data_IF_963193678460
#
_entry.id   IF_963193678460
#
_cell.length_a   1.000
_cell.length_b   1.000
_cell.length_c   1.000
_cell.angle_alpha   90.00
_cell.angle_beta   90.00
_cell.angle_gamma   90.00
#
_symmetry.space_group_name_H-M   'P 1'
#
loop_
_entity.id
_entity.type
_entity.pdbx_description
1 polymer ?
#
# COMPACT_ATOMS: atom_id res chain seq x y z
N UNK A 1 -51.94 7.58 58.91
CA UNK A 1 -50.98 6.43 59.15
C UNK A 1 -50.65 5.74 58.04
N UNK A 2 -49.41 5.94 57.66
CA UNK A 2 -48.78 5.09 56.89
C UNK A 2 -48.08 3.74 57.35
N UNK A 3 -47.59 2.78 56.34
CA UNK A 3 -46.65 1.91 56.57
C UNK A 3 -45.61 2.20 55.28
N UNK A 4 -44.15 2.37 56.00
CA UNK A 4 -43.35 1.82 54.76
C UNK A 4 -43.19 0.57 54.62
N UNK A 5 -42.85 -0.33 53.91
CA UNK A 5 -41.89 -1.49 53.48
C UNK A 5 -41.54 -1.53 52.06
N UNK A 6 -40.52 -1.67 51.41
CA UNK A 6 -39.38 -2.41 51.70
C UNK A 6 -38.29 -2.35 50.52
N UNK A 7 -37.01 -1.69 50.78
CA UNK A 7 -36.37 -2.10 50.19
C UNK A 7 -35.36 -3.64 50.55
N UNK A 8 -35.06 -4.43 49.40
CA UNK A 8 -34.52 -5.80 49.05
C UNK A 8 -34.07 -5.94 47.90
N UNK A 9 -32.43 -5.59 48.36
CA UNK A 9 -30.91 -6.49 47.98
C UNK A 9 -31.39 -7.32 46.61
N UNK A 10 -30.91 -7.57 45.72
CA UNK A 10 -30.83 -8.06 44.55
C UNK A 10 -29.29 -8.35 44.43
N UNK A 11 -28.86 -9.06 45.03
CA UNK A 11 -27.73 -10.17 44.92
C UNK A 11 -28.02 -11.88 44.07
N UNK A 12 -27.13 -12.23 43.47
CA UNK A 12 -27.24 -13.65 42.98
C UNK A 12 -28.12 -14.15 42.57
N UNK A 13 -28.33 -14.13 40.97
CA UNK A 13 -28.82 -15.53 40.15
C UNK A 13 -27.40 -14.84 39.09
N UNK A 14 -26.96 -16.18 38.63
CA UNK A 14 -26.40 -16.65 37.35
C UNK A 14 -27.14 -17.68 36.49
N UNK A 15 -27.81 -16.83 35.71
CA UNK A 15 -28.41 -18.41 34.72
C UNK A 15 -29.27 -17.23 33.35
N UNK A 16 -28.59 -17.70 31.85
CA UNK A 16 -29.33 -16.69 30.94
C UNK A 16 -30.26 -17.09 30.49
N UNK A 17 -31.36 -18.10 31.34
CA UNK A 17 -32.54 -18.12 30.56
C UNK A 17 -33.60 -17.83 31.35
N UNK A 18 -33.62 -16.47 32.55
CA UNK A 18 -34.50 -15.81 32.73
C UNK A 18 -35.08 -14.89 32.35
N UNK A 19 -34.11 -14.15 31.17
CA UNK A 19 -34.56 -12.52 31.29
C UNK A 19 -36.39 -12.45 30.08
N UNK A 20 -36.49 -13.33 29.33
CA UNK A 20 -37.66 -13.54 28.68
C UNK A 20 -39.22 -13.30 29.10
N UNK A 21 -39.36 -13.95 30.34
CA UNK A 21 -40.34 -14.21 31.47
C UNK A 21 -40.48 -12.60 32.26
N UNK A 22 -40.05 -12.26 32.91
CA UNK A 22 -40.24 -10.78 33.75
C UNK A 22 -40.36 -10.13 33.42
N UNK A 23 -40.05 -9.61 32.48
CA UNK A 23 -39.97 -8.21 31.17
C UNK A 23 -41.27 -8.60 30.80
N UNK A 24 -42.01 -9.36 30.50
CA UNK A 24 -43.53 -9.09 29.85
C UNK A 24 -44.28 -8.40 31.56
N UNK A 25 -43.92 -9.17 32.60
CA UNK A 25 -44.81 -9.01 33.73
C UNK A 25 -44.77 -7.46 34.53
N UNK A 26 -44.11 -6.85 33.82
CA UNK A 26 -43.45 -5.90 34.23
C UNK A 26 -43.94 -4.57 33.52
N UNK A 27 -44.15 -5.10 32.37
CA UNK A 27 -44.79 -3.93 31.46
C UNK A 27 -46.60 -4.11 31.62
N UNK A 28 -46.78 -5.13 31.83
CA UNK A 28 -48.13 -4.84 31.94
C UNK A 28 -48.24 -4.05 33.41
N UNK A 29 -48.15 -4.08 34.16
CA UNK A 29 -47.91 -3.29 35.68
C UNK A 29 -48.07 -1.93 35.17
N UNK A 30 -47.09 -1.71 34.59
CA UNK A 30 -46.72 0.01 33.36
C UNK A 30 -47.99 0.63 33.04
N UNK A 31 -48.90 -0.53 32.25
CA UNK A 31 -50.04 -0.13 31.57
C UNK A 31 -50.69 0.85 31.91
N UNK A 32 -51.01 0.15 33.46
CA UNK A 32 -52.25 0.34 34.10
C UNK A 32 -52.22 2.05 35.07
N UNK A 33 -51.19 2.47 34.67
CA UNK A 33 -51.34 3.66 35.86
C UNK A 33 -50.83 4.88 35.01
N UNK A 34 -50.95 4.91 33.44
CA UNK A 34 -50.44 6.11 32.78
C UNK A 34 -51.45 6.58 31.97
N UNK A 35 -52.91 6.94 32.23
CA UNK A 35 -53.90 7.41 31.63
C UNK A 35 -53.56 8.92 31.69
N UNK A 36 -52.77 9.71 31.21
CA UNK A 36 -52.70 11.28 31.19
C UNK A 36 -51.71 11.99 30.93
N UNK A 37 -50.30 11.31 30.40
CA UNK A 37 -49.40 12.21 29.20
C UNK A 37 -49.19 10.97 28.43
N UNK A 38 -50.03 10.72 27.30
CA UNK A 38 -49.31 9.76 26.55
C UNK A 38 -48.24 10.33 25.44
N UNK A 39 -47.57 11.66 25.34
CA UNK A 39 -46.61 12.39 24.69
C UNK A 39 -45.33 12.47 25.05
N UNK A 40 -45.25 12.75 26.32
CA UNK A 40 -43.70 12.25 26.96
C UNK A 40 -43.31 11.06 27.10
N UNK A 41 -43.95 9.98 27.20
CA UNK A 41 -43.85 8.51 27.48
C UNK A 41 -43.42 7.82 26.26
N UNK A 42 -43.93 8.75 25.07
CA UNK A 42 -43.95 8.17 23.63
C UNK A 42 -42.19 8.66 23.33
N UNK A 43 -41.35 9.58 23.97
CA UNK A 43 -40.54 9.98 23.69
C UNK A 43 -39.29 9.26 24.27
N UNK A 44 -39.71 9.03 25.95
CA UNK A 44 -38.88 8.21 26.73
C UNK A 44 -38.94 6.56 26.21
N UNK A 45 -39.81 5.75 26.02
CA UNK A 45 -40.29 4.44 25.92
C UNK A 45 -39.02 4.61 24.27
N UNK A 46 -39.36 5.56 23.48
CA UNK A 46 -38.07 5.43 22.01
C UNK A 46 -37.31 5.59 22.12
N UNK A 47 -36.54 6.74 23.22
CA UNK A 47 -35.28 6.41 24.16
C UNK A 47 -34.89 5.17 24.48
N UNK A 48 -35.33 4.79 25.52
CA UNK A 48 -34.98 4.01 26.14
C UNK A 48 -34.88 2.38 24.78
N UNK A 49 -36.18 2.26 24.01
CA UNK A 49 -35.84 0.96 23.18
C UNK A 49 -34.56 1.51 22.44
N UNK A 50 -34.78 2.60 21.84
CA UNK A 50 -33.29 2.83 20.90
C UNK A 50 -32.24 2.53 21.92
N UNK A 51 -32.02 2.73 22.98
CA UNK A 51 -30.90 2.39 23.74
C UNK A 51 -30.34 0.67 24.08
N UNK A 52 -31.50 0.46 24.26
CA UNK A 52 -31.16 -1.08 24.75
C UNK A 52 -30.89 -1.76 23.50
N UNK A 53 -30.87 -1.27 22.17
CA UNK A 53 -30.73 -2.12 20.94
C UNK A 53 -29.49 -1.79 20.21
N UNK A 54 -29.14 -1.00 21.04
CA UNK A 54 -27.36 -0.54 20.35
C UNK A 54 -26.84 -1.42 20.58
N UNK A 55 -25.89 -1.64 19.78
CA UNK A 55 -24.72 -2.78 20.23
C UNK A 55 -23.34 -1.96 20.26
N UNK A 56 -23.27 -0.83 19.20
CA UNK A 56 -22.19 0.30 18.80
C UNK A 56 -22.42 1.75 18.80
N UNK A 57 -22.08 2.57 19.18
CA UNK A 57 -22.50 4.07 18.81
C UNK A 57 -21.02 4.99 19.27
N UNK A 58 -21.15 5.56 17.94
CA UNK A 58 -19.52 6.25 18.02
C UNK A 58 -19.71 7.38 16.87
N UNK A 59 -18.91 8.47 17.37
CA UNK A 59 -19.29 9.80 16.54
C UNK A 59 -18.07 10.24 16.12
N UNK A 60 -17.71 10.78 15.22
CA UNK A 60 -16.48 10.63 14.50
C UNK A 60 -16.46 12.22 14.29
N UNK A 61 -15.29 13.38 14.18
CA UNK A 61 -14.78 14.29 13.04
C UNK A 61 -14.76 13.82 11.99
N UNK A 62 -15.75 14.43 10.87
CA UNK A 62 -15.83 13.83 9.75
C UNK A 62 -14.72 13.98 8.86
N UNK A 63 -13.60 15.32 9.17
CA UNK A 63 -12.64 15.28 8.76
C UNK A 63 -11.21 14.25 8.46
N UNK A 64 -11.31 13.93 10.12
CA UNK A 64 -10.44 13.06 10.44
C UNK A 64 -10.92 11.72 10.26
N UNK A 65 -12.12 11.24 9.90
CA UNK A 65 -12.78 9.86 9.56
C UNK A 65 -12.37 9.48 8.05
N UNK A 66 -12.38 10.94 7.54
CA UNK A 66 -11.78 10.74 5.82
C UNK A 66 -10.49 10.24 5.44
N UNK A 67 -10.18 11.53 6.25
CA UNK A 67 -8.53 11.25 5.99
C UNK A 67 -8.06 9.76 6.55
N UNK A 68 -8.36 9.59 7.63
CA UNK A 68 -7.93 8.06 8.31
C UNK A 68 -8.52 7.03 7.68
N UNK A 69 -9.59 6.57 6.70
CA UNK A 69 -10.05 5.70 6.25
C UNK A 69 -9.43 5.61 4.61
N UNK A 70 -8.90 6.97 3.91
CA UNK A 70 -8.20 7.07 2.59
C UNK A 70 -7.43 6.01 2.38
N UNK A 71 -6.04 6.20 2.81
CA UNK A 71 -4.93 5.07 3.15
C UNK A 71 -5.47 3.79 3.39
N UNK A 72 -6.49 3.20 4.42
CA UNK A 72 -6.82 2.33 4.17
C UNK A 72 -7.23 0.91 3.42
N UNK A 73 -8.01 2.08 2.04
CA UNK A 73 -8.05 1.22 1.17
C UNK A 73 -7.25 0.53 0.29
N UNK A 74 -6.03 0.22 0.33
CA UNK A 74 -4.80 0.38 -0.10
C UNK A 74 -5.06 -1.19 0.67
N UNK A 75 -5.34 -1.91 1.65
CA UNK A 75 -5.29 -2.90 1.65
C UNK A 75 -6.55 -3.63 1.90
N UNK A 76 -7.78 -3.23 1.10
CA UNK A 76 -8.95 -3.79 1.00
C UNK A 76 -8.43 -4.94 0.23
N UNK A 77 -9.56 -5.69 0.27
CA UNK A 77 -9.46 -6.96 -0.93
C UNK A 77 -10.32 -6.24 -1.96
N UNK A 78 -10.28 -6.63 -3.34
CA UNK A 78 -11.38 -6.57 -4.20
C UNK A 78 -12.64 -7.27 -3.95
N UNK A 79 -13.02 -8.20 -5.14
CA UNK A 79 -14.06 -9.62 -4.60
C UNK A 79 -13.29 -10.71 -3.78
N UNK A 80 -13.94 -10.42 -3.21
CA UNK A 80 -12.96 -12.68 -2.06
C UNK A 80 -14.43 -13.07 -2.05
N UNK A 81 -14.00 -14.89 -1.95
CA UNK A 81 -14.93 -15.76 -1.12
C UNK A 81 -15.19 -15.05 0.13
N UNK A 82 -14.18 -14.51 1.06
CA UNK A 82 -14.12 -14.46 2.37
C UNK A 82 -14.89 -12.46 2.79
N UNK A 83 -16.13 -12.49 2.60
CA UNK A 83 -16.90 -10.97 2.58
C UNK A 83 -16.13 -9.82 3.66
N UNK A 84 -15.46 -10.75 4.86
CA UNK A 84 -14.97 -10.25 6.19
C UNK A 84 -13.91 -8.94 5.15
N UNK A 85 -12.74 -9.34 4.23
CA UNK A 85 -11.97 -8.91 3.73
C UNK A 85 -12.08 -8.07 3.09
N UNK A 86 -12.93 -8.01 2.48
CA UNK A 86 -13.88 -6.86 1.54
C UNK A 86 -13.88 -5.07 2.76
N UNK A 87 -13.97 -5.87 3.73
CA UNK A 87 -14.58 -4.49 5.11
C UNK A 87 -13.41 -3.74 5.63
N UNK A 88 -13.76 -2.94 6.59
CA UNK A 88 -13.11 -2.28 7.73
C UNK A 88 -13.56 -3.11 8.49
N UNK A 89 -12.55 -3.57 9.37
CA UNK A 89 -12.54 -4.00 10.85
C UNK A 89 -12.71 -2.66 11.85
N UNK A 90 -14.05 -1.89 12.34
CA UNK A 90 -13.88 -1.10 13.28
C UNK A 90 -14.02 -1.17 14.68
N UNK A 91 -13.56 -0.97 15.47
CA UNK A 91 -13.04 -1.47 16.91
C UNK A 91 -13.22 -0.47 18.09
N UNK A 92 -14.40 0.06 18.44
CA UNK A 92 -14.93 1.40 19.17
C UNK A 92 -14.92 1.19 20.76
N UNK A 93 -13.47 1.54 21.18
CA UNK A 93 -12.87 1.41 22.37
C UNK A 93 -13.51 2.16 23.52
N UNK A 94 -13.36 2.00 24.96
CA UNK A 94 -14.37 2.43 25.76
C UNK A 94 -13.32 3.98 26.39
N UNK A 95 -11.80 4.03 26.26
CA UNK A 95 -11.23 5.19 25.92
C UNK A 95 -11.33 6.15 25.41
N UNK A 96 -12.66 6.64 24.12
CA UNK A 96 -12.65 7.45 23.43
C UNK A 96 -11.85 7.23 21.91
N UNK A 97 -11.13 6.03 21.90
CA UNK A 97 -10.72 6.24 20.62
C UNK A 97 -11.07 4.56 19.82
N UNK A 98 -11.06 4.86 18.65
CA UNK A 98 -11.47 4.10 17.37
C UNK A 98 -10.25 3.20 16.79
N UNK A 99 -9.89 2.21 16.47
CA UNK A 99 -8.69 1.94 15.89
C UNK A 99 -9.43 0.77 14.31
N UNK A 100 -9.04 1.27 13.27
CA UNK A 100 -9.65 0.90 12.13
C UNK A 100 -8.70 0.16 11.55
N UNK A 101 -9.05 -1.10 11.05
CA UNK A 101 -8.27 -1.94 10.53
C UNK A 101 -8.41 -2.82 9.18
N UNK A 102 -7.69 -2.89 7.88
CA UNK A 102 -8.13 -3.29 6.97
C UNK A 102 -6.86 -4.50 6.34
N UNK A 103 -7.00 -5.67 6.07
CA UNK A 103 -6.59 -7.29 6.18
C UNK A 103 -6.69 -8.13 4.96
N UNK A 104 -5.84 -8.01 3.91
CA UNK A 104 -6.11 -8.70 2.75
C UNK A 104 -5.76 -10.01 2.89
N UNK A 105 -5.28 -10.33 3.83
CA UNK A 105 -4.74 -12.38 4.26
C UNK A 105 -3.07 -11.99 3.92
N UNK A 106 -2.43 -10.86 3.35
CA UNK A 106 -0.94 -10.79 3.01
C UNK A 106 -0.71 -9.24 3.43
N UNK A 107 -1.42 -8.32 3.19
CA UNK A 107 -0.94 -6.73 3.87
C UNK A 107 -2.30 -6.42 4.54
N UNK A 108 -2.03 -5.72 5.21
CA UNK A 108 -2.73 -4.94 6.17
C UNK A 108 -2.53 -3.14 6.75
N UNK A 109 -3.83 -2.04 7.04
CA UNK A 109 -3.11 -0.97 7.39
C UNK A 109 -4.49 -0.60 8.69
N UNK A 110 -3.45 -0.37 9.71
CA UNK A 110 -4.64 0.12 10.95
C UNK A 110 -4.06 1.30 11.57
N UNK A 111 -4.98 2.12 11.61
CA UNK A 111 -5.18 3.79 12.18
C UNK A 111 -6.06 3.56 13.03
N UNK A 112 -5.63 4.61 14.04
CA UNK A 112 -5.72 4.91 15.40
C UNK A 112 -6.72 6.44 15.26
N UNK A 113 -7.79 6.51 15.47
CA UNK A 113 -8.56 7.53 15.61
C UNK A 113 -8.60 8.23 16.79
N UNK A 114 -9.23 9.58 17.34
CA UNK A 114 -9.97 10.01 18.75
C UNK A 114 -11.56 10.22 17.92
N UNK A 115 -12.41 9.30 18.86
CA UNK A 115 -13.74 9.53 19.10
C UNK A 115 -14.46 9.43 19.86
N UNK A 116 -15.95 10.17 19.90
CA UNK A 116 -16.38 10.37 20.95
C UNK A 116 -17.25 8.48 21.01
N UNK A 117 -17.23 7.63 22.20
CA UNK A 117 -18.14 6.39 22.41
C UNK A 117 -18.57 6.59 23.28
N UNK A 118 -19.84 6.17 22.96
CA UNK A 118 -20.97 6.11 23.57
C UNK A 118 -21.32 5.08 23.90
N UNK A 119 -21.08 3.75 23.15
CA UNK A 119 -21.21 2.44 22.69
C UNK A 119 -20.17 1.88 22.38
N UNK A 120 -19.01 0.71 23.36
CA UNK A 120 -18.34 0.46 22.55
C UNK A 120 -18.35 -0.80 21.36
N UNK A 121 -17.56 -1.20 21.02
CA UNK A 121 -17.73 -2.63 19.84
C UNK A 121 -16.93 -2.70 18.70
N UNK A 122 -16.93 -4.13 18.32
CA UNK A 122 -16.12 -4.40 17.58
C UNK A 122 -16.88 -4.89 16.03
N UNK A 123 -17.12 -4.73 14.87
CA UNK A 123 -17.89 -5.07 13.91
C UNK A 123 -16.81 -4.84 12.15
N UNK A 124 -17.52 -5.29 11.66
CA UNK A 124 -17.09 -5.23 10.16
C UNK A 124 -18.01 -4.29 8.81
N UNK A 125 -17.72 -3.70 8.52
CA UNK A 125 -18.50 -2.83 7.34
C UNK A 125 -17.83 -2.78 6.10
N UNK A 126 -18.38 -3.05 4.80
CA UNK A 126 -17.52 -2.71 3.63
C UNK A 126 -16.92 -1.95 3.38
N UNK A 127 -15.97 -1.81 3.36
CA UNK A 127 -15.03 -0.52 2.86
C UNK A 127 -15.32 0.03 2.01
N UNK A 128 -15.58 -0.11 0.61
CA UNK A 128 -15.73 0.48 -0.46
C UNK A 128 -17.14 1.52 -0.25
N UNK A 129 -18.33 1.03 0.30
CA UNK A 129 -19.35 1.53 0.69
C UNK A 129 -19.36 2.38 2.24
N UNK A 130 -18.62 1.91 3.02
CA UNK A 130 -18.29 2.85 4.05
C UNK A 130 -17.46 4.23 3.41
N UNK A 131 -16.72 3.91 2.91
CA UNK A 131 -15.60 5.20 2.40
C UNK A 131 -16.41 6.27 1.72
N UNK A 132 -17.43 5.61 0.43
CA UNK A 132 -17.91 6.71 -0.59
C UNK A 132 -19.03 7.16 -0.02
N UNK A 133 -20.06 6.73 1.19
CA UNK A 133 -21.05 7.52 2.17
C UNK A 133 -20.30 8.42 3.01
N UNK A 134 -19.42 7.91 3.56
CA UNK A 134 -18.77 8.92 4.54
C UNK A 134 -18.07 10.25 3.88
N UNK A 135 -17.63 9.93 2.95
CA UNK A 135 -17.52 11.08 1.66
C UNK A 135 -18.07 12.09 1.39
N UNK A 136 -19.48 11.63 1.06
CA UNK A 136 -20.57 12.47 0.81
C UNK A 136 -21.58 12.74 1.59
N UNK A 137 -21.13 12.59 2.79
CA UNK A 137 -22.08 12.69 3.80
C UNK A 137 -21.91 14.69 4.62
N UNK A 138 -22.60 14.96 4.66
CA UNK A 138 -22.85 16.73 5.21
C UNK A 138 -22.78 16.84 6.90
N UNK A 139 -22.09 17.96 7.07
CA UNK A 139 -21.97 18.06 8.64
C UNK A 139 -20.60 18.02 8.73
N UNK A 140 -20.78 18.65 10.40
CA UNK A 140 -18.80 18.45 10.70
C UNK A 140 -18.50 16.85 11.22
N UNK A 141 -20.14 16.44 11.95
CA UNK A 141 -19.75 14.77 12.48
C UNK A 141 -20.29 13.64 11.67
N UNK A 142 -20.13 12.40 12.06
CA UNK A 142 -20.59 11.72 11.86
C UNK A 142 -21.16 10.13 12.71
N UNK A 143 -21.88 10.04 12.87
CA UNK A 143 -22.60 8.87 13.37
C UNK A 143 -22.71 7.83 13.04
N UNK A 144 -22.14 7.16 13.45
CA UNK A 144 -22.05 5.17 13.37
C UNK A 144 -22.92 4.75 14.58
N UNK A 145 -23.81 3.77 14.19
CA UNK A 145 -24.41 2.93 14.95
C UNK A 145 -24.46 1.70 14.70
N UNK A 146 -24.17 0.35 15.47
CA UNK A 146 -24.76 -0.80 15.02
C UNK A 146 -25.91 -1.36 15.89
N UNK A 147 -26.72 -2.17 15.30
CA UNK A 147 -27.96 -2.61 16.10
C UNK A 147 -27.50 -4.17 16.42
N UNK A 148 -28.75 -5.15 17.66
CA UNK A 148 -28.56 -6.21 17.56
C UNK A 148 -28.82 -7.18 16.03
N UNK A 149 -29.33 -6.27 15.10
CA UNK A 149 -29.72 -6.91 13.71
C UNK A 149 -28.41 -7.16 13.13
N UNK A 150 -27.11 -6.70 13.41
CA UNK A 150 -26.23 -6.24 12.93
C UNK A 150 -26.34 -5.24 11.13
N UNK A 151 -27.25 -4.11 11.53
CA UNK A 151 -27.46 -3.44 10.85
C UNK A 151 -26.65 -1.85 11.29
N UNK A 152 -25.81 -1.34 10.38
CA UNK A 152 -25.13 -0.47 10.61
C UNK A 152 -26.09 0.79 10.09
N UNK A 153 -26.28 2.13 11.08
CA UNK A 153 -26.43 3.36 10.49
C UNK A 153 -25.11 4.31 10.73
N UNK A 154 -25.17 4.80 9.07
CA UNK A 154 -24.43 5.95 9.46
C UNK A 154 -25.06 7.21 8.92
N UNK A 155 -24.99 8.58 10.02
CA UNK A 155 -25.98 9.86 10.12
C UNK A 155 -24.76 10.35 10.18
N UNK A 156 -25.63 11.82 9.42
CA UNK A 156 -24.99 12.80 9.68
C UNK A 156 -26.23 14.36 9.29
N UNK A 157 -26.41 14.67 10.64
CA UNK A 157 -27.40 15.59 10.32
C UNK A 157 -28.99 15.02 9.90
N UNK A 158 -29.02 15.46 8.58
CA UNK A 158 -30.61 15.20 8.54
C UNK A 158 -30.42 13.43 7.29
N UNK A 159 -29.26 13.53 7.16
CA UNK A 159 -29.08 12.36 6.15
C UNK A 159 -28.53 11.35 7.04
N UNK A 160 -29.28 9.62 6.43
CA UNK A 160 -29.12 8.59 7.09
C UNK A 160 -28.57 7.42 6.48
N UNK A 161 -27.83 6.79 6.41
CA UNK A 161 -27.58 5.48 5.18
C UNK A 161 -27.49 4.20 6.31
N UNK A 162 -28.17 3.20 5.26
CA UNK A 162 -28.07 1.77 6.33
C UNK A 162 -27.57 0.98 5.66
N UNK A 163 -26.82 0.16 6.24
CA UNK A 163 -26.20 -1.04 5.29
C UNK A 163 -25.86 -2.54 6.62
N UNK A 164 -25.39 -3.28 5.95
CA UNK A 164 -25.32 -4.54 6.79
C UNK A 164 -23.86 -4.43 7.34
N UNK A 165 -23.13 -4.81 8.38
CA UNK A 165 -22.57 -4.49 9.25
C UNK A 165 -22.46 -6.13 9.18
N UNK A 166 -20.60 -6.98 9.59
CA UNK A 166 -20.90 -8.01 10.19
C UNK A 166 -20.51 -8.03 11.66
N UNK A 167 -20.53 -9.72 12.39
CA UNK A 167 -19.24 -9.30 13.45
C UNK A 167 -17.82 -9.28 13.67
N UNK A 168 -17.27 -8.55 14.73
CA UNK A 168 -15.83 -8.00 14.17
C UNK A 168 -15.39 -9.91 14.13
N UNK A 169 -15.51 -10.80 15.45
CA UNK A 169 -15.35 -11.71 15.48
C UNK A 169 -14.94 -13.02 13.51
N UNK A 170 -15.93 -12.08 12.74
CA UNK A 170 -15.48 -12.83 11.33
C UNK A 170 -14.65 -12.47 10.71
N UNK A 171 -13.71 -11.47 11.55
CA UNK A 171 -12.91 -10.55 10.90
C UNK A 171 -11.53 -11.67 11.03
N UNK A 172 -10.76 -12.20 10.06
CA UNK A 172 -9.20 -13.02 9.94
C UNK A 172 -8.26 -12.50 10.94
N UNK A 173 -7.81 -13.53 11.78
CA UNK A 173 -6.86 -13.47 12.51
C UNK A 173 -5.33 -12.05 12.30
N UNK A 174 -5.35 -11.16 12.44
CA UNK A 174 -4.63 -10.10 12.43
C UNK A 174 -3.29 -11.03 12.73
N UNK A 175 -1.92 -10.66 12.25
CA UNK A 175 -0.57 -11.45 12.67
C UNK A 175 -0.32 -10.53 13.97
N UNK A 176 0.46 -11.01 14.99
CA UNK A 176 0.78 -10.04 15.96
C UNK A 176 2.21 -9.28 15.55
N UNK A 177 2.27 -7.88 15.87
CA UNK A 177 2.66 -7.12 15.01
C UNK A 177 3.84 -6.68 15.91
N UNK A 178 5.09 -6.82 15.32
CA UNK A 178 6.50 -6.80 16.24
C UNK A 178 7.13 -5.12 16.21
N UNK A 179 7.67 -4.58 17.51
CA UNK A 179 8.43 -3.56 17.83
C UNK A 179 9.71 -3.39 17.63
N UNK A 180 10.44 -5.17 18.08
CA UNK A 180 11.30 -5.44 18.95
C UNK A 180 12.62 -4.84 18.07
N UNK A 181 12.61 -5.54 16.89
CA UNK A 181 14.35 -4.80 16.23
C UNK A 181 13.72 -4.21 14.93
N UNK A 182 14.26 -3.13 14.43
CA UNK A 182 13.78 -1.93 13.32
C UNK A 182 15.05 -1.16 12.99
N UNK A 183 14.02 -0.28 12.83
CA UNK A 183 15.13 0.57 11.61
C UNK A 183 14.63 1.93 11.68
N UNK A 184 14.74 3.15 11.16
CA UNK A 184 14.03 4.50 11.24
C UNK A 184 14.71 5.19 9.67
N UNK A 185 14.03 5.49 9.15
CA UNK A 185 14.47 6.33 7.38
C UNK A 185 13.43 7.13 7.52
N UNK A 186 14.32 8.34 6.19
CA UNK A 186 13.44 9.60 5.89
C UNK A 186 12.52 9.16 4.98
N UNK A 187 11.14 9.43 4.96
CA UNK A 187 10.21 9.31 4.06
C UNK A 187 10.58 9.43 2.40
N UNK A 188 11.33 10.37 1.92
CA UNK A 188 11.69 11.17 0.94
C UNK A 188 12.65 10.45 0.37
N UNK A 189 13.69 9.88 1.59
CA UNK A 189 14.64 9.14 0.82
C UNK A 189 14.78 7.55 0.42
N UNK A 190 13.24 6.88 1.25
CA UNK A 190 12.46 5.32 0.73
C UNK A 190 11.93 5.59 -0.35
N UNK A 191 11.65 7.06 -0.50
CA UNK A 191 9.90 6.62 -1.45
C UNK A 191 10.80 7.39 -2.33
N UNK A 192 12.47 7.97 -2.59
CA UNK A 192 13.15 7.84 -4.02
C UNK A 192 13.72 6.87 -4.35
N UNK A 193 14.18 5.64 -3.26
CA UNK A 193 14.80 4.44 -3.72
C UNK A 193 13.65 3.46 -4.20
N UNK A 194 12.72 3.51 -3.91
CA UNK A 194 11.48 3.19 -4.39
C UNK A 194 11.34 3.02 -5.79
N UNK A 195 11.56 4.52 -5.89
CA UNK A 195 10.85 4.62 -7.46
C UNK A 195 12.18 4.58 -8.25
N UNK A 196 13.07 4.47 -7.75
CA UNK A 196 14.39 3.55 -8.73
C UNK A 196 14.21 2.01 -9.03
N UNK A 197 13.27 1.38 -8.74
CA UNK A 197 13.15 0.13 -8.53
C UNK A 197 12.03 -0.45 -9.26
N UNK A 198 10.87 -0.07 -8.93
CA UNK A 198 9.53 -0.12 -8.85
C UNK A 198 8.99 -0.80 -10.17
N UNK A 199 9.90 -0.20 -11.33
CA UNK A 199 9.75 -0.56 -13.05
C UNK A 199 10.36 -1.38 -13.63
N UNK A 200 10.88 -2.35 -12.55
CA UNK A 200 11.81 -3.41 -12.74
C UNK A 200 11.33 -4.79 -11.99
N UNK A 201 10.38 -5.03 -11.53
CA UNK A 201 9.43 -5.91 -10.44
C UNK A 201 9.14 -6.45 -11.18
N UNK A 202 8.91 -7.66 -11.34
CA UNK A 202 8.11 -8.48 -11.70
C UNK A 202 6.66 -8.68 -11.25
N UNK A 203 5.50 -9.07 -12.67
CA UNK A 203 4.35 -9.11 -11.62
C UNK A 203 4.03 -10.62 -12.45
N UNK A 204 3.82 -11.36 -11.37
CA UNK A 204 3.22 -12.94 -11.56
C UNK A 204 4.10 -13.73 -12.36
N UNK A 205 5.38 -13.33 -12.20
CA UNK A 205 6.91 -14.64 -12.45
C UNK A 205 6.19 -15.97 -11.69
N UNK A 206 6.50 -17.08 -11.97
CA UNK A 206 6.43 -18.11 -11.28
C UNK A 206 7.60 -18.85 -10.34
N UNK A 207 8.57 -17.79 -10.35
CA UNK A 207 9.55 -17.78 -9.31
C UNK A 207 8.87 -16.73 -8.24
N UNK A 208 8.65 -16.77 -7.02
CA UNK A 208 8.33 -15.93 -6.41
C UNK A 208 8.64 -14.98 -5.88
N UNK A 209 9.93 -14.66 -5.40
CA UNK A 209 11.71 -13.62 -5.34
C UNK A 209 11.32 -12.77 -6.47
N UNK A 210 10.77 -12.84 -7.11
CA UNK A 210 11.09 -11.70 -8.47
C UNK A 210 9.66 -10.51 -8.44
N UNK A 211 8.67 -11.40 -7.56
CA UNK A 211 7.38 -10.77 -7.38
C UNK A 211 7.87 -9.89 -6.44
N UNK A 212 8.92 -9.38 -5.88
CA UNK A 212 9.30 -8.50 -5.22
C UNK A 212 10.75 -7.79 -5.27
N UNK A 213 10.79 -7.16 -4.80
CA UNK A 213 11.95 -6.22 -4.33
C UNK A 213 12.82 -6.68 -2.49
N UNK A 214 13.97 -7.28 -3.37
CA UNK A 214 15.48 -7.46 -2.30
C UNK A 214 15.79 -6.22 -2.08
N UNK A 215 15.69 -6.55 -0.61
CA UNK A 215 16.32 -5.05 0.53
C UNK A 215 17.56 -5.95 1.50
N UNK A 216 18.68 -5.01 1.37
CA UNK A 216 19.43 -5.00 2.35
C UNK A 216 19.68 -4.01 3.43
N UNK A 217 19.92 -4.20 4.75
CA UNK A 217 19.76 -2.72 5.47
C UNK A 217 21.20 -3.31 6.37
N UNK A 218 21.61 -2.39 6.70
CA UNK A 218 23.47 -2.12 7.65
C UNK A 218 23.15 -0.79 8.23
N UNK A 219 23.69 -0.77 9.24
CA UNK A 219 23.88 0.55 9.59
C UNK A 219 24.39 1.79 9.02
N UNK A 220 25.18 1.27 7.78
CA UNK A 220 25.43 2.68 7.18
C UNK A 220 25.03 2.40 5.73
N UNK A 221 24.26 1.41 5.19
CA UNK A 221 23.73 1.57 4.00
C UNK A 221 22.60 0.94 3.47
N UNK A 222 21.63 0.97 2.45
CA UNK A 222 20.51 0.33 2.39
C UNK A 222 20.64 0.03 0.76
N UNK A 223 20.46 -0.96 0.83
CA UNK A 223 20.55 -1.94 -0.77
C UNK A 223 18.87 -1.94 -1.49
N UNK A 224 18.86 -1.49 -2.56
CA UNK A 224 17.62 -2.55 -3.02
C UNK A 224 17.78 -3.00 -4.76
N UNK A 225 16.70 -3.82 -5.17
CA UNK A 225 17.26 -4.47 -6.26
C UNK A 225 15.63 -5.05 -6.72
N UNK A 226 15.39 -5.09 -7.65
CA UNK A 226 14.19 -5.39 -8.30
C UNK A 226 14.85 -6.58 -9.62
N UNK A 227 14.21 -6.84 -10.31
CA UNK A 227 14.34 -7.84 -11.69
C UNK A 227 13.23 -8.93 -11.88
N UNK A 228 12.68 -8.54 -13.43
CA UNK A 228 12.12 -9.01 -14.13
C UNK A 228 12.24 -10.70 -15.30
N UNK A 229 13.29 -10.46 -14.80
CA UNK A 229 14.40 -11.23 -16.05
C UNK A 229 14.43 -10.89 -17.50
N UNK A 230 14.29 -9.67 -17.64
CA UNK A 230 14.59 -8.77 -18.77
C UNK A 230 15.21 -7.48 -18.60
N UNK A 231 14.63 -6.58 -16.93
CA UNK A 231 15.22 -5.44 -16.24
C UNK A 231 15.94 -6.28 -15.07
N UNK A 232 16.55 -5.24 -14.65
CA UNK A 232 17.24 -5.29 -13.27
C UNK A 232 17.24 -3.98 -13.16
N UNK A 233 16.97 -3.86 -11.55
CA UNK A 233 17.31 -1.78 -11.23
C UNK A 233 18.22 -2.38 -9.68
N UNK A 234 18.63 -1.80 -9.67
CA UNK A 234 19.95 -1.65 -8.50
C UNK A 234 19.61 -0.43 -7.71
N UNK A 235 19.59 0.37 -6.63
CA UNK A 235 19.78 1.23 -5.56
C UNK A 235 20.33 1.16 -4.34
N UNK A 236 21.28 1.54 -4.20
CA UNK A 236 22.42 1.89 -3.44
C UNK A 236 22.42 3.11 -2.40
N UNK A 237 22.15 3.11 -1.57
CA UNK A 237 22.56 4.32 -0.47
C UNK A 237 23.29 4.26 0.44
N UNK A 238 24.42 4.77 0.90
CA UNK A 238 25.32 5.11 2.12
C UNK A 238 24.98 5.90 3.02
N UNK A 239 24.13 5.92 4.10
CA UNK A 239 23.67 7.33 4.72
C UNK A 239 23.56 6.40 6.38
N UNK A 240 23.75 7.17 7.43
CA UNK A 240 23.52 6.86 8.61
C UNK A 240 22.33 6.18 9.12
N UNK A 241 21.86 5.10 9.49
CA UNK A 241 20.79 4.53 9.43
C UNK A 241 20.45 4.34 11.20
N UNK A 242 19.39 5.25 11.61
CA UNK A 242 18.72 5.15 13.19
C UNK A 242 18.23 4.08 13.89
N UNK A 243 18.96 2.79 14.09
CA UNK A 243 19.01 1.73 14.69
C UNK A 243 18.38 1.78 15.67
N UNK A 244 17.55 0.54 15.75
CA UNK A 244 16.05 0.55 16.66
C UNK A 244 15.91 -0.69 17.22
N UNK A 245 16.86 -1.75 16.98
CA UNK A 245 16.54 -3.10 17.60
C UNK A 245 16.74 -3.23 19.47
N UNK A 246 16.25 -3.82 19.80
CA UNK A 246 16.22 -3.84 21.29
C UNK A 246 17.04 -4.10 21.91
N UNK A 247 18.24 -4.97 21.42
CA UNK A 247 19.35 -5.12 22.01
C UNK A 247 20.45 -4.33 22.26
N UNK A 248 20.55 -3.27 20.95
CA UNK A 248 21.37 -2.11 20.46
C UNK A 248 22.30 -3.30 18.93
N UNK A 249 21.80 -4.26 18.81
CA UNK A 249 22.93 -5.19 17.67
C UNK A 249 22.77 -4.25 16.45
N UNK A 250 23.98 -4.52 15.64
CA UNK A 250 24.29 -3.88 14.45
C UNK A 250 23.13 -4.15 13.43
N UNK A 251 22.43 -3.29 12.50
CA UNK A 251 21.24 -3.89 11.85
C UNK A 251 21.89 -4.70 10.26
N UNK A 252 21.18 -5.93 10.29
CA UNK A 252 21.40 -6.97 9.44
C UNK A 252 20.21 -7.42 9.22
N UNK A 253 19.57 -6.88 8.50
CA UNK A 253 18.26 -6.81 7.77
C UNK A 253 18.51 -7.55 5.94
N UNK A 254 18.10 -9.20 5.60
CA UNK A 254 17.80 -8.94 4.22
C UNK A 254 16.80 -9.97 3.75
N UNK A 255 15.54 -9.10 3.26
CA UNK A 255 14.42 -9.63 2.78
C UNK A 255 14.04 -9.53 1.82
N UNK A 256 12.78 -9.59 1.20
CA UNK A 256 12.00 -9.56 0.12
C UNK A 256 10.59 -9.08 0.46
N UNK A 257 10.40 -7.94 -0.08
CA UNK A 257 9.28 -7.15 -0.05
C UNK A 257 8.35 -7.66 -1.69
N UNK A 258 7.25 -7.62 -1.24
CA UNK A 258 6.69 -7.98 -2.32
C UNK A 258 6.01 -6.43 -3.42
N UNK A 259 5.79 -7.00 -4.45
CA UNK A 259 5.73 -5.91 -5.41
C UNK A 259 4.22 -5.11 -5.04
N UNK A 260 3.70 -5.72 -4.39
CA UNK A 260 2.18 -5.06 -3.77
C UNK A 260 2.56 -4.48 -2.94
N UNK A 261 3.31 -4.60 -2.38
CA UNK A 261 3.78 -3.83 -0.76
C UNK A 261 4.66 -2.57 -0.95
N UNK A 262 5.37 -2.52 -2.31
CA UNK A 262 6.28 -1.51 -2.44
C UNK A 262 4.73 -0.56 -3.08
N UNK A 263 4.54 -1.14 -3.58
CA UNK A 263 3.59 -0.40 -4.69
C UNK A 263 2.27 0.79 -3.63
N UNK A 264 1.83 -0.08 -2.67
CA UNK A 264 1.48 0.71 -1.58
C UNK A 264 1.81 1.63 -0.95
N UNK A 265 2.99 0.96 -0.34
CA UNK A 265 3.93 1.97 0.47
C UNK A 265 4.55 3.10 -0.29
N UNK A 266 4.90 2.80 -1.95
CA UNK A 266 5.46 4.40 -2.66
C UNK A 266 4.22 5.25 -2.42
N UNK A 267 2.80 5.20 -2.72
CA UNK A 267 1.83 5.73 -2.29
C UNK A 267 1.49 6.59 -0.68
N UNK A 268 2.20 5.76 -0.12
CA UNK A 268 1.71 6.47 1.62
C UNK A 268 3.30 7.19 1.62
N UNK A 269 4.05 7.05 1.22
CA UNK A 269 5.27 8.19 1.49
C UNK A 269 5.11 9.20 1.66
N UNK A 270 5.47 10.43 2.00
CA UNK A 270 5.89 11.84 1.31
C UNK A 270 7.15 12.57 1.08
N UNK A 271 7.16 13.38 0.31
CA UNK A 271 8.07 13.72 -0.28
C UNK A 271 8.75 14.83 0.68
N UNK A 272 8.94 14.82 2.06
CA UNK A 272 9.32 15.73 3.26
C UNK A 272 10.40 15.09 3.90
N UNK A 273 11.40 15.54 3.62
CA UNK A 273 12.73 15.26 4.35
C UNK A 273 12.34 15.30 6.01
N UNK A 274 12.03 15.78 6.39
CA UNK A 274 11.86 16.25 8.20
C UNK A 274 10.88 15.03 8.41
N UNK A 275 9.80 14.32 7.14
CA UNK A 275 9.34 13.33 8.11
C UNK A 275 10.10 11.75 7.79
N UNK A 276 9.41 11.08 8.67
CA UNK A 276 10.52 9.68 9.01
C UNK A 276 9.60 8.15 8.95
N UNK A 277 10.20 7.39 8.82
CA UNK A 277 9.03 5.91 8.75
C UNK A 277 9.96 5.54 9.75
N UNK A 278 9.31 4.40 10.71
CA UNK A 278 9.96 3.48 11.33
C UNK A 278 9.70 2.46 10.66
N UNK A 279 10.39 1.50 10.76
CA UNK A 279 10.22 0.13 9.86
C UNK A 279 10.88 -1.11 11.28
N UNK A 280 10.04 -2.23 11.50
CA UNK A 280 10.36 -3.14 12.34
C UNK A 280 9.85 -4.18 11.79
N UNK A 281 10.72 -5.33 11.81
CA UNK A 281 11.13 -6.37 11.15
C UNK A 281 10.59 -8.02 12.07
N UNK A 282 10.23 -8.57 11.72
CA UNK A 282 10.20 -9.97 12.16
C UNK A 282 10.43 -11.18 10.78
N UNK A 283 10.67 -12.11 11.67
CA UNK A 283 11.16 -13.61 10.24
C UNK A 283 10.01 -13.46 9.20
N UNK A 284 9.03 -13.11 9.42
CA UNK A 284 7.69 -13.23 8.39
C UNK A 284 6.81 -12.12 7.74
N UNK A 285 7.02 -10.62 8.52
CA UNK A 285 6.56 -9.39 8.37
C UNK A 285 7.02 -8.45 8.46
N UNK A 286 7.00 -7.19 8.07
CA UNK A 286 7.63 -6.33 7.79
C UNK A 286 6.06 -4.88 8.49
N UNK A 287 6.97 -4.17 9.17
CA UNK A 287 5.88 -3.48 9.54
C UNK A 287 6.25 -1.89 9.66
N UNK A 288 5.43 -0.66 9.01
CA UNK A 288 6.07 0.14 8.69
C UNK A 288 4.71 1.52 9.43
N UNK A 289 5.17 2.31 10.49
CA UNK A 289 4.92 3.25 11.44
C UNK A 289 5.04 4.38 10.90
N UNK A 290 4.19 4.75 9.62
CA UNK A 290 3.96 6.45 8.99
C UNK A 290 3.06 7.14 9.95
N UNK A 291 3.53 8.03 10.77
CA UNK A 291 2.56 8.91 11.71
C UNK A 291 1.72 7.85 12.58
N UNK A 292 0.37 8.27 12.30
CA UNK A 292 -0.46 7.21 13.03
C UNK A 292 -1.34 5.89 12.56
N UNK A 293 -0.49 6.08 11.33
CA UNK A 293 -0.66 4.49 10.14
C UNK A 293 0.49 3.84 10.12
N UNK A 294 -0.53 2.40 11.01
CA UNK A 294 0.70 1.42 10.76
C UNK A 294 0.33 0.34 9.85
N UNK A 295 1.30 0.01 8.59
CA UNK A 295 0.75 -0.47 7.31
C UNK A 295 2.00 -2.20 7.67
N UNK A 296 1.38 -3.15 7.28
CA UNK A 296 2.12 -4.16 7.94
C UNK A 296 1.93 -4.97 6.89
N UNK A 297 2.90 -6.20 6.18
CA UNK A 297 2.77 -7.19 5.13
C UNK A 297 3.72 -8.20 5.64
N UNK A 298 3.55 -9.17 4.92
CA UNK A 298 4.02 -10.67 4.89
C UNK A 298 5.25 -10.26 3.73
N UNK A 299 6.47 -10.84 4.09
CA UNK A 299 7.53 -11.19 3.15
C UNK A 299 7.54 -11.97 2.37
N UNK A 300 7.94 -11.96 1.31
CA UNK A 300 8.29 -13.19 0.22
C UNK A 300 9.86 -14.31 1.13
N UNK A 301 9.26 -15.40 1.22
CA UNK A 301 10.38 -16.31 1.69
C UNK A 301 11.16 -16.62 0.69
N UNK A 302 12.74 -16.76 0.23
CA UNK A 302 13.38 -17.33 -0.11
C UNK A 302 14.77 -16.81 -0.56
N UNK A 303 15.53 -17.45 -1.12
CA UNK A 303 16.85 -16.85 -1.80
C UNK A 303 16.50 -15.83 -2.72
N UNK A 304 17.20 -14.79 -2.55
CA UNK A 304 17.00 -13.43 -4.25
C UNK A 304 17.89 -14.49 -5.30
N UNK A 305 17.97 -13.75 -6.32
CA UNK A 305 18.87 -14.37 -7.71
C UNK A 305 20.49 -13.32 -6.93
N UNK A 306 21.02 -14.11 -7.35
CA UNK A 306 22.32 -13.46 -7.63
C UNK A 306 22.90 -12.49 -8.56
N UNK A 307 22.35 -11.21 -8.14
CA UNK A 307 21.72 -9.96 -9.55
C UNK A 307 23.87 -9.43 -9.33
N UNK A 308 24.43 -9.85 -8.98
CA UNK A 308 25.86 -9.05 -9.21
C UNK A 308 26.43 -9.98 -10.22
N UNK A 309 26.12 -11.02 -10.46
CA UNK A 309 26.54 -11.77 -11.41
C UNK A 309 26.47 -11.77 -13.05
N UNK A 310 24.54 -10.82 -12.57
CA UNK A 310 23.88 -10.47 -13.91
C UNK A 310 23.85 -9.46 -14.86
N UNK A 311 24.55 -8.27 -14.13
CA UNK A 311 25.42 -6.90 -14.05
C UNK A 311 26.45 -7.41 -14.78
N UNK A 312 26.73 -6.90 -15.89
CA UNK A 312 28.33 -7.03 -16.47
C UNK A 312 28.92 -5.90 -16.46
N UNK A 313 29.68 -6.61 -16.06
CA UNK A 313 31.31 -6.02 -15.57
C UNK A 313 32.51 -5.77 -16.42
N UNK A 314 32.09 -5.94 -17.71
CA UNK A 314 33.29 -6.07 -18.72
C UNK A 314 32.88 -5.38 -20.06
N UNK A 315 32.86 -3.72 -19.93
CA UNK A 315 32.50 -2.72 -20.54
C UNK A 315 33.41 -2.89 -21.79
N UNK A 316 33.28 -2.52 -22.83
CA UNK A 316 34.08 -2.44 -24.27
C UNK A 316 33.86 -1.17 -25.00
N UNK A 317 32.45 -0.76 -24.71
CA UNK A 317 31.83 0.52 -25.54
C UNK A 317 30.99 1.11 -24.49
N UNK A 318 31.16 2.48 -24.42
CA UNK A 318 30.63 3.25 -23.17
C UNK A 318 29.55 4.38 -24.36
N UNK A 319 29.08 5.12 -23.78
CA UNK A 319 27.92 5.94 -24.56
C UNK A 319 27.19 6.92 -23.53
N UNK A 320 27.90 8.65 -23.86
CA UNK A 320 27.07 9.54 -22.72
C UNK A 320 25.94 9.84 -23.35
N UNK A 321 24.85 9.78 -23.42
CA UNK A 321 23.46 10.12 -23.64
C UNK A 321 22.68 11.25 -23.26
N UNK A 322 22.09 12.35 -23.55
CA UNK A 322 21.42 13.28 -22.90
C UNK A 322 20.11 12.73 -22.96
N UNK A 323 19.80 12.01 -21.82
CA UNK A 323 18.68 11.03 -21.49
C UNK A 323 17.29 11.57 -21.95
N UNK A 324 16.80 12.57 -21.77
CA UNK A 324 15.61 13.47 -21.96
C UNK A 324 15.39 13.43 -23.34
N UNK A 325 16.39 13.87 -24.50
CA UNK A 325 16.12 13.83 -25.44
C UNK A 325 16.11 12.25 -25.71
N UNK A 326 16.82 11.08 -25.52
CA UNK A 326 16.74 10.04 -25.89
C UNK A 326 15.20 9.66 -25.52
N UNK A 327 14.92 10.01 -24.38
CA UNK A 327 13.04 9.62 -24.19
C UNK A 327 12.57 10.42 -25.08
N UNK A 328 12.73 11.47 -25.08
CA UNK A 328 11.79 12.10 -26.26
C UNK A 328 11.95 11.26 -27.81
N UNK A 329 12.99 10.57 -28.31
CA UNK A 329 12.97 9.79 -29.50
C UNK A 329 12.33 8.75 -29.56
N UNK A 330 12.62 7.67 -28.21
CA UNK A 330 11.93 6.72 -27.92
C UNK A 330 10.11 6.72 -28.24
N UNK A 331 9.68 7.93 -27.47
CA UNK A 331 8.42 8.04 -27.47
C UNK A 331 7.73 8.49 -28.68
N UNK A 332 8.61 8.78 -29.52
CA UNK A 332 8.62 9.45 -31.05
C UNK A 332 8.25 7.54 -31.60
N UNK A 333 9.39 7.04 -31.64
CA UNK A 333 9.26 5.64 -31.98
C UNK A 333 8.13 4.66 -31.37
N UNK A 334 7.29 5.15 -29.75
CA UNK A 334 6.57 4.64 -29.65
C UNK A 334 5.41 3.72 -30.46
N UNK A 335 4.98 5.68 -31.22
CA UNK A 335 3.66 5.25 -32.31
C UNK A 335 3.71 4.81 -33.35
N UNK A 336 4.98 4.12 -33.56
CA UNK A 336 5.23 2.98 -34.62
C UNK A 336 5.45 1.82 -33.93
N UNK A 337 5.86 1.10 -33.21
CA UNK A 337 6.12 0.20 -32.04
C UNK A 337 5.05 -0.60 -31.65
N UNK A 338 4.29 0.76 -30.38
CA UNK A 338 3.36 -0.05 -29.80
C UNK A 338 1.71 -1.05 -30.10
N UNK A 339 1.69 -0.90 -31.91
CA UNK A 339 0.47 -1.78 -32.84
C UNK A 339 0.33 -3.43 -31.84
N UNK A 340 -0.44 -3.48 -31.13
CA UNK A 340 -1.32 -4.57 -30.93
C UNK A 340 -1.93 -5.17 -32.13
N UNK A 341 -0.91 -5.80 -33.35
CA UNK A 341 -1.67 -6.72 -34.16
C UNK A 341 -1.45 -8.23 -33.63
N UNK A 342 -2.64 -8.89 -33.62
CA UNK A 342 -2.63 -10.18 -33.13
C UNK A 342 -1.79 -11.11 -34.02
N UNK A 343 -0.43 -12.22 -33.06
CA UNK A 343 0.25 -12.43 -33.95
C UNK A 343 1.66 -12.07 -34.45
N UNK A 344 1.31 -10.36 -34.43
CA UNK A 344 2.97 -9.75 -35.09
C UNK A 344 4.43 -10.34 -33.45
N UNK A 345 5.48 -10.25 -34.17
CA UNK A 345 6.38 -9.85 -33.22
C UNK A 345 6.36 -8.34 -32.53
N UNK A 346 6.71 -8.52 -31.41
CA UNK A 346 6.72 -6.75 -30.68
C UNK A 346 7.58 -6.59 -31.36
N UNK A 347 7.20 -5.00 -31.88
CA UNK A 347 8.47 -4.22 -32.31
C UNK A 347 9.35 -3.81 -31.82
N UNK A 348 10.55 -3.29 -32.17
CA UNK A 348 11.64 -3.24 -31.37
C UNK A 348 11.90 -2.44 -31.44
N UNK A 349 12.73 -1.25 -30.91
CA UNK A 349 13.49 -0.02 -31.08
C UNK A 349 15.28 -0.75 -31.69
N UNK A 350 15.91 0.05 -32.94
CA UNK A 350 17.31 -0.32 -32.98
C UNK A 350 18.00 0.88 -32.48
N UNK A 351 18.82 0.84 -31.83
CA UNK A 351 20.08 2.03 -31.44
C UNK A 351 21.07 1.63 -32.13
N UNK A 352 21.91 2.29 -33.52
CA UNK A 352 23.34 2.20 -33.44
C UNK A 352 23.83 3.53 -33.14
N UNK A 353 25.19 2.96 -32.34
CA UNK A 353 25.95 3.90 -31.61
C UNK A 353 27.16 3.77 -32.88
N UNK A 354 27.41 4.95 -33.26
CA UNK A 354 28.42 4.95 -34.30
C UNK A 354 29.04 6.62 -34.53
N UNK A 355 30.30 7.02 -34.85
CA UNK A 355 30.47 7.86 -34.91
C UNK A 355 30.16 9.21 -34.22
N UNK A 356 30.09 9.32 -32.96
CA UNK A 356 29.84 10.28 -32.07
C UNK A 356 27.91 10.53 -32.41
N UNK A 357 27.65 9.44 -32.90
CA UNK A 357 26.20 9.94 -33.00
C UNK A 357 25.22 8.21 -32.74
N UNK A 358 23.93 8.30 -32.16
CA UNK A 358 22.96 7.27 -31.73
C UNK A 358 22.14 7.54 -32.73
N UNK A 359 21.89 6.78 -33.70
CA UNK A 359 20.80 6.82 -34.33
C UNK A 359 20.02 5.56 -34.10
N UNK A 360 18.75 6.08 -33.66
CA UNK A 360 17.58 5.78 -32.80
C UNK A 360 16.60 4.95 -34.49
N UNK A 361 15.71 3.92 -34.60
CA UNK A 361 15.11 3.84 -35.93
C UNK A 361 13.95 2.48 -35.04
N UNK A 362 12.83 2.32 -35.67
CA UNK A 362 11.96 1.70 -35.82
C UNK A 362 11.00 1.46 -36.84
N UNK A 363 10.53 -0.21 -37.05
CA UNK A 363 9.98 -0.26 -38.04
C UNK A 363 9.02 -0.94 -37.57
N UNK A 364 7.75 -1.06 -38.06
CA UNK A 364 6.15 -2.06 -38.00
C UNK A 364 5.67 -1.62 -39.84
N UNK A 365 4.45 -2.48 -39.74
CA UNK A 365 3.05 -2.09 -40.63
C UNK A 365 2.95 -1.12 -41.24
N UNK A 366 2.99 -0.34 -39.85
CA UNK A 366 2.58 0.98 -40.04
C UNK A 366 3.16 2.11 -40.76
N UNK A 367 4.75 2.00 -40.48
CA UNK A 367 5.62 2.62 -40.83
C UNK A 367 6.94 2.49 -40.68
N UNK A 368 7.84 3.19 -40.74
CA UNK A 368 9.15 3.45 -39.64
C UNK A 368 9.34 5.39 -39.26
N UNK A 369 10.35 4.98 -38.22
CA UNK A 369 10.27 6.15 -37.51
C UNK A 369 12.55 6.07 -37.16
N UNK A 370 12.64 7.36 -37.81
CA UNK A 370 14.16 7.57 -37.62
C UNK A 370 14.69 8.97 -37.19
N UNK A 371 15.13 8.68 -35.37
CA UNK A 371 15.76 9.74 -34.98
C UNK A 371 17.49 9.81 -34.76
N UNK A 372 18.00 11.06 -34.60
CA UNK A 372 19.58 11.09 -34.38
C UNK A 372 19.69 11.83 -33.39
N UNK A 373 20.99 11.29 -32.55
CA UNK A 373 21.28 12.04 -31.04
C UNK A 373 22.85 12.44 -31.29
N UNK A 374 23.51 13.59 -31.06
CA UNK A 374 24.66 13.76 -30.74
C UNK A 374 24.84 12.89 -29.68
N UNK A 375 26.37 12.31 -29.11
CA UNK A 375 26.56 11.35 -28.20
C UNK A 375 27.71 11.30 -27.79
N UNK A 376 28.81 11.10 -26.53
CA UNK A 376 30.43 11.03 -26.81
C UNK A 376 30.22 9.70 -26.56
N UNK A 377 30.71 8.73 -27.81
CA UNK A 377 31.07 7.51 -27.81
C UNK A 377 32.63 6.64 -28.16
N UNK A 378 32.85 5.83 -27.27
CA UNK A 378 33.72 5.66 -27.10
C UNK A 378 33.60 3.70 -27.06
N UNK A 379 34.54 2.99 -28.37
CA UNK A 379 34.57 1.99 -28.46
C UNK A 379 34.16 1.30 -29.91
N UNK A 380 33.85 0.03 -29.96
CA UNK A 380 33.87 -0.38 -31.84
C UNK A 380 31.73 0.36 -31.65
N UNK A 381 31.55 0.20 -33.46
CA UNK A 381 30.17 0.44 -33.48
C UNK A 381 29.22 -0.88 -33.23
N UNK A 382 27.90 -0.54 -32.25
CA UNK A 382 27.33 -1.25 -32.31
C UNK A 382 25.60 -1.13 -32.41
N UNK A 383 25.33 -1.95 -33.26
CA UNK A 383 23.72 -1.94 -33.73
C UNK A 383 23.11 -2.74 -32.89
N UNK A 384 22.57 -2.32 -31.57
CA UNK A 384 21.48 -3.44 -30.91
C UNK A 384 19.85 -2.70 -31.01
N UNK A 385 19.35 -3.97 -30.06
CA UNK A 385 17.56 -3.58 -30.71
C UNK A 385 17.08 -3.91 -28.79
N UNK A 386 16.43 -3.19 -28.71
CA UNK A 386 15.52 -3.34 -27.49
C UNK A 386 13.83 -2.87 -27.18
N UNK A 387 13.09 -3.91 -26.75
CA UNK A 387 11.88 -3.47 -26.45
C UNK A 387 11.73 -1.76 -25.99
N UNK A 388 11.00 -1.05 -26.83
CA UNK A 388 11.00 0.15 -26.37
C UNK A 388 10.37 0.94 -25.14
N UNK A 389 9.82 0.09 -24.82
CA UNK A 389 8.58 0.52 -23.71
C UNK A 389 9.76 0.37 -22.53
N UNK A 390 10.20 -1.17 -22.25
CA UNK A 390 11.34 -1.47 -21.43
C UNK A 390 13.02 -0.29 -21.11
N UNK A 391 13.04 0.02 -21.95
CA UNK A 391 14.04 1.40 -22.32
C UNK A 391 13.33 2.83 -21.99
N UNK A 392 12.55 2.88 -22.31
CA UNK A 392 11.71 4.20 -21.61
C UNK A 392 11.80 4.19 -20.69
N UNK A 393 10.86 3.02 -19.64
CA UNK A 393 11.20 2.84 -18.43
C UNK A 393 12.29 2.54 -17.34
N UNK A 394 12.95 2.30 -17.85
CA UNK A 394 14.55 2.46 -17.63
C UNK A 394 15.34 3.49 -16.98
N UNK A 395 14.96 4.75 -18.81
CA UNK A 395 15.44 6.19 -18.46
C UNK A 395 14.49 7.22 -17.54
N UNK A 396 13.37 6.44 -17.30
CA UNK A 396 12.58 7.20 -16.47
C UNK A 396 12.72 7.11 -15.09
N UNK A 397 13.27 6.25 -14.72
CA UNK A 397 13.52 5.82 -13.24
C UNK A 397 14.93 6.44 -12.68
N UNK A 398 15.91 6.90 -13.95
CA UNK A 398 16.95 7.58 -13.53
C UNK A 398 16.69 9.19 -13.53
N UNK A 399 17.48 10.19 -12.71
CA UNK A 399 17.03 11.95 -12.66
C UNK A 399 18.02 12.43 -13.11
N UNK A 400 19.21 11.69 -13.74
CA UNK A 400 20.42 12.56 -14.39
C UNK A 400 20.07 13.22 -15.63
N UNK A 401 20.78 14.20 -15.85
CA UNK A 401 20.49 14.82 -17.45
C UNK A 401 21.11 13.82 -18.46
N UNK A 402 22.19 13.09 -18.01
CA UNK A 402 23.17 12.71 -18.98
C UNK A 402 23.46 11.14 -18.50
N UNK A 403 23.22 10.25 -19.33
CA UNK A 403 23.30 8.67 -18.72
C UNK A 403 24.29 8.01 -19.29
N UNK A 404 25.09 7.18 -18.83
CA UNK A 404 26.50 6.35 -19.37
C UNK A 404 25.76 5.25 -19.57
N UNK A 405 25.36 4.23 -20.90
CA UNK A 405 25.29 3.20 -21.24
C UNK A 405 26.53 2.51 -21.81
N UNK A 406 26.27 1.27 -20.72
CA UNK A 406 27.65 0.48 -21.19
C UNK A 406 27.64 -0.53 -21.68
N UNK A 407 27.70 -0.99 -22.45
CA UNK A 407 27.79 -2.55 -23.88
C UNK A 407 29.08 -3.49 -23.92
N UNK A 408 28.64 -4.31 -24.50
CA UNK A 408 29.74 -5.36 -24.74
C UNK A 408 29.49 -6.25 -25.97
N UNK A 409 28.51 -6.70 -26.28
CA UNK A 409 27.96 -7.15 -27.78
C UNK A 409 26.59 -6.82 -27.53
N UNK A 410 25.84 -6.67 -29.24
CA UNK A 410 24.11 -6.87 -29.44
C UNK A 410 23.67 -7.95 -28.87
N UNK A 411 24.60 -8.75 -28.10
CA UNK A 411 23.52 -10.43 -27.76
C UNK A 411 23.46 -10.35 -25.71
N UNK A 412 24.56 -9.12 -25.45
CA UNK A 412 24.57 -9.12 -23.86
C UNK A 412 23.54 -8.06 -23.14
N UNK A 413 23.44 -7.96 -22.06
CA UNK A 413 23.12 -7.14 -21.14
C UNK A 413 23.30 -5.47 -21.44
N UNK A 414 22.81 -4.53 -21.36
CA UNK A 414 23.41 -3.08 -21.38
C UNK A 414 23.20 -2.56 -19.88
N UNK A 415 24.40 -2.13 -19.13
CA UNK A 415 24.33 -1.51 -17.97
C UNK A 415 23.98 0.32 -18.20
N UNK A 416 23.04 0.91 -17.75
CA UNK A 416 22.40 2.47 -17.87
C UNK A 416 22.66 2.85 -16.24
N UNK A 417 23.78 4.40 -16.31
CA UNK A 417 23.89 4.84 -15.02
C UNK A 417 23.92 6.07 -15.02
N UNK A 418 23.57 6.97 -14.17
CA UNK A 418 23.74 8.31 -13.61
C UNK A 418 24.99 8.62 -14.22
N UNK A 419 25.28 10.03 -15.08
CA UNK A 419 26.44 10.39 -15.20
C UNK A 419 26.79 11.87 -13.89
N UNK A 420 25.62 12.07 -13.54
CA UNK A 420 25.46 13.08 -12.32
C UNK A 420 24.82 12.61 -10.86
N UNK A 421 25.93 12.19 -10.36
CA UNK A 421 25.08 11.03 -9.23
C UNK A 421 25.78 11.88 -8.11
N UNK A 422 25.10 11.53 -7.19
CA UNK A 422 25.62 12.10 -5.53
C UNK A 422 26.58 10.76 -5.21
N UNK A 423 27.39 11.30 -4.88
CA UNK A 423 28.89 10.17 -4.10
C UNK A 423 28.33 9.27 -3.47
N UNK A 424 26.91 9.44 -2.60
CA UNK A 424 26.44 8.30 -1.52
C UNK A 424 25.03 7.76 -2.20
N UNK A 425 25.22 7.78 -3.79
CA UNK A 425 23.88 7.38 -4.36
C UNK A 425 24.82 6.52 -5.34
N UNK A 426 24.29 5.24 -5.55
CA UNK A 426 24.80 4.11 -6.63
C UNK A 426 23.33 3.33 -7.34
N UNK A 427 23.21 3.89 -8.32
CA UNK A 427 22.35 3.67 -9.11
C UNK A 427 22.93 3.05 -10.83
N UNK A 428 22.43 1.69 -10.70
CA UNK A 428 22.49 0.74 -11.85
C UNK A 428 21.92 -0.10 -12.28
N UNK A 429 21.46 0.45 -13.89
CA UNK A 429 19.54 -0.18 -14.66
C UNK A 429 20.27 -1.14 -15.76
N UNK A 430 20.45 -2.34 -15.36
CA UNK A 430 20.69 -3.14 -16.71
C UNK A 430 18.97 -3.85 -17.56
N UNK A 431 19.22 -3.59 -18.85
CA UNK A 431 18.34 -4.05 -19.95
C UNK A 431 19.06 -5.35 -20.92
N UNK A 432 17.80 -6.08 -21.01
CA UNK A 432 18.29 -7.20 -21.86
C UNK A 432 18.02 -6.88 -23.42
N UNK A 433 18.72 -7.19 -24.32
CA UNK A 433 18.56 -6.57 -25.86
C UNK A 433 17.53 -7.79 -25.97
N UNK A 434 16.84 -7.34 -27.21
CA UNK A 434 16.07 -8.10 -27.99
C UNK A 434 17.29 -8.98 -29.17
N UNK A 435 17.31 -10.20 -29.63
CA UNK A 435 17.96 -10.73 -30.48
C UNK A 435 17.05 -10.32 -32.27
N UNK A 436 17.93 -10.07 -33.00
CA UNK A 436 17.27 -9.14 -34.26
C UNK A 436 17.63 -10.43 -35.05
N UNK A 437 16.77 -11.38 -35.70
CA UNK A 437 16.96 -11.86 -36.79
C UNK A 437 17.64 -11.18 -37.75
N UNK A 438 18.58 -11.78 -38.48
CA UNK A 438 19.17 -11.60 -39.78
C UNK A 438 18.38 -11.71 -40.64
#
# INVERSE_FOLDING_TARGET
MLPRKGFLIFNSFSSPYFYYYDFYYFFDSIFLCASREKKHWRVCIRKFYRKAFTMMKIIFNRQVINDAVAPLMYAVSGKSTLSAIEGILIDAQDNNTCVLTTFDLEKGMRVTVDAEVEESGTYIINAQKFAQTIRVMEGDSITLTVDDTLQACISSGKSNHRMKALAGSDYPVIPRLTTEDGFVIGQALLKHMLSKIMYAMASNDQRPVLNGCYCKVSDDSILMVSCDSFKLAKCMVETDIDNKNEDASALKFSFIMPTKTVNELFKLLRDDERESVRIYMSRKNIVFHIGNLIFFSRLIEGQYIDFDRILVNNHRIEAVVPRDAMIAALERASLITEEKVAGSVRSHVRLDFADQMLKISATSTMGSTYDELEIEHNGDDLLIAFNNRFLIDTLRAGDSAHVKISMTSALTGINIEPVEADENVKEIFMLLPIRMKE
#
